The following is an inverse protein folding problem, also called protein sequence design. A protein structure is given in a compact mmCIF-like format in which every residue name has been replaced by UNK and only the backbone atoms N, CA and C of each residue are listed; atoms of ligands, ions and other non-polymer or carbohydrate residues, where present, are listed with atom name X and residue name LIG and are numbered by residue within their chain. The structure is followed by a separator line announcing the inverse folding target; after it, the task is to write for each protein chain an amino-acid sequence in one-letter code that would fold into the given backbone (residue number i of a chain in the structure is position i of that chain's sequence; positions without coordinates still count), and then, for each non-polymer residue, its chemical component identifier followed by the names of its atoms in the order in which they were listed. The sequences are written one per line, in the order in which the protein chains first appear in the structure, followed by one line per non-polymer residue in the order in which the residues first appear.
data_IF_873986676817
#
_entry.id   IF_873986676817
#
_cell.length_a   1.000
_cell.length_b   1.000
_cell.length_c   1.000
_cell.angle_alpha   90.00
_cell.angle_beta   90.00
_cell.angle_gamma   90.00
#
_symmetry.space_group_name_H-M   'P 1'
#
loop_
_entity.id
_entity.type
_entity.pdbx_description
1 polymer ?
#
# COMPACT_ATOMS: atom_id res chain seq x y z
N UNK A 1 -26.47 -8.04 -15.22
CA UNK A 1 -26.58 -8.07 -14.04
C UNK A 1 -27.22 -6.65 -13.52
N UNK A 2 -28.30 -7.17 -12.90
CA UNK A 2 -29.25 -5.68 -12.11
C UNK A 2 -28.41 -5.32 -11.13
N UNK A 3 -27.58 -4.35 -10.82
CA UNK A 3 -26.98 -4.52 -9.66
C UNK A 3 -27.46 -3.18 -8.89
N UNK A 4 -28.15 -3.22 -7.51
CA UNK A 4 -28.85 -2.36 -6.88
C UNK A 4 -28.22 -1.90 -5.87
N UNK A 5 -27.61 -0.28 -6.08
CA UNK A 5 -27.08 0.61 -5.19
C UNK A 5 -28.30 0.91 -4.28
N UNK A 6 -27.29 1.12 -2.52
CA UNK A 6 -27.91 1.71 -1.81
C UNK A 6 -27.43 3.05 -1.50
N UNK A 7 -27.85 4.15 -1.15
CA UNK A 7 -26.88 5.29 -0.69
C UNK A 7 -27.18 5.49 0.74
N UNK A 8 -25.97 5.43 1.02
CA UNK A 8 -26.26 5.65 2.79
C UNK A 8 -25.40 7.25 3.03
N UNK A 9 -25.93 7.41 4.31
CA UNK A 9 -24.93 8.75 4.69
C UNK A 9 -24.13 8.42 6.06
N UNK A 10 -24.62 7.19 6.55
CA UNK A 10 -23.94 6.39 7.74
C UNK A 10 -23.45 5.36 7.68
N UNK A 11 -22.54 4.51 7.91
CA UNK A 11 -22.36 3.54 7.75
C UNK A 11 -22.50 2.10 9.00
N UNK A 12 -23.76 2.72 9.99
CA UNK A 12 -24.32 1.82 10.60
C UNK A 12 -25.53 1.40 9.88
N UNK A 13 -25.65 2.24 8.36
CA UNK A 13 -26.81 1.97 7.90
C UNK A 13 -26.41 0.70 5.98
N UNK A 14 -25.58 0.00 6.56
CA UNK A 14 -25.19 -0.81 5.73
C UNK A 14 -25.98 -2.01 5.52
N UNK A 15 -26.72 -1.99 4.37
CA UNK A 15 -27.37 -3.59 3.49
C UNK A 15 -26.98 -4.54 3.51
N UNK A 16 -26.82 -5.59 3.86
CA UNK A 16 -25.80 -7.11 3.06
C UNK A 16 -26.64 -7.56 1.90
N UNK A 17 -26.30 -7.96 0.92
CA UNK A 17 -26.26 -8.22 -0.39
C UNK A 17 -26.43 -6.84 -1.34
N UNK A 18 -26.48 -5.20 -1.45
CA UNK A 18 -26.32 -4.68 -1.87
C UNK A 18 -25.15 -3.93 -1.72
N UNK A 19 -24.41 -3.09 -3.09
CA UNK A 19 -23.24 -2.48 -3.03
C UNK A 19 -24.07 -0.70 -2.73
N UNK A 20 -23.44 -1.00 -1.28
CA UNK A 20 -23.50 0.56 -0.68
C UNK A 20 -22.62 1.54 -0.72
N UNK A 21 -23.15 2.59 -1.31
CA UNK A 21 -22.28 4.05 -1.48
C UNK A 21 -22.54 4.73 -0.68
N UNK A 22 -21.05 4.87 -0.03
CA UNK A 22 -21.17 6.03 1.29
C UNK A 22 -21.01 7.40 0.92
N UNK A 23 -21.66 8.15 0.96
CA UNK A 23 -21.79 9.91 0.77
C UNK A 23 -20.51 10.42 1.72
N UNK A 24 -19.63 10.30 1.51
CA UNK A 24 -18.29 10.74 2.07
C UNK A 24 -18.39 12.43 1.78
N UNK A 25 -19.12 13.48 0.85
CA UNK A 25 -19.20 15.06 1.05
C UNK A 25 -20.36 15.17 0.48
N UNK A 26 -20.65 16.39 0.64
CA UNK A 26 -22.50 17.01 -0.07
C UNK A 26 -22.02 18.04 -0.77
N UNK A 27 -20.66 18.32 -1.55
CA UNK A 27 -20.32 19.25 -2.49
C UNK A 27 -21.01 18.91 -4.08
N UNK A 28 -21.63 19.58 -4.78
CA UNK A 28 -22.30 19.31 -6.14
C UNK A 28 -21.27 19.60 -6.78
N UNK A 29 -20.40 18.89 -7.83
CA UNK A 29 -19.69 19.13 -8.57
C UNK A 29 -19.61 19.11 -10.51
N UNK A 30 -19.11 19.24 -11.14
CA UNK A 30 -19.40 18.88 -12.36
C UNK A 30 -18.05 18.18 -12.87
N UNK A 31 -18.73 16.81 -13.59
CA UNK A 31 -17.58 16.01 -13.81
C UNK A 31 -17.02 15.98 -15.42
N UNK A 32 -15.77 16.53 -15.48
CA UNK A 32 -15.44 16.84 -16.27
C UNK A 32 -14.19 15.83 -17.09
N UNK A 33 -14.73 14.37 -17.58
CA UNK A 33 -14.08 13.19 -17.70
C UNK A 33 -12.61 13.52 -18.68
N UNK A 34 -11.80 13.14 -18.47
CA UNK A 34 -10.48 13.26 -19.37
C UNK A 34 -9.38 14.70 -19.06
N UNK A 35 -9.99 15.58 -17.96
CA UNK A 35 -9.83 17.03 -17.18
C UNK A 35 -9.09 16.80 -15.95
N UNK A 36 -7.96 17.07 -15.48
CA UNK A 36 -7.24 17.40 -14.54
C UNK A 36 -7.67 18.90 -13.62
N UNK A 37 -8.81 18.68 -12.79
CA UNK A 37 -9.24 19.69 -11.64
C UNK A 37 -8.74 19.24 -10.41
N UNK A 38 -8.76 20.64 -9.57
CA UNK A 38 -8.02 20.84 -8.34
C UNK A 38 -9.77 20.22 -7.40
N UNK A 39 -10.88 20.79 -7.87
CA UNK A 39 -12.24 19.49 -7.27
C UNK A 39 -12.10 18.66 -7.27
N UNK A 40 -11.65 17.70 -8.49
CA UNK A 40 -11.62 16.07 -8.04
C UNK A 40 -10.23 15.54 -7.70
N UNK A 41 -9.32 16.60 -7.20
CA UNK A 41 -8.18 16.24 -6.49
C UNK A 41 -8.71 16.10 -4.80
N UNK A 42 -9.73 17.11 -4.35
CA UNK A 42 -10.02 17.63 -3.21
C UNK A 42 -11.32 16.43 -2.64
N UNK A 43 -11.80 15.90 -3.36
CA UNK A 43 -12.72 14.92 -3.22
C UNK A 43 -12.57 13.59 -3.39
N UNK A 44 -11.38 13.60 -4.09
CA UNK A 44 -10.45 12.01 -4.23
C UNK A 44 -9.82 12.13 -2.97
N UNK A 45 -8.99 13.31 -2.29
CA UNK A 45 -8.71 12.98 -1.13
C UNK A 45 -10.32 12.89 0.06
N UNK A 46 -10.97 13.79 -0.01
CA UNK A 46 -12.38 13.28 0.67
C UNK A 46 -12.53 11.84 1.10
N UNK A 47 -12.89 11.44 -0.25
CA UNK A 47 -13.05 9.96 -0.10
C UNK A 47 -12.08 9.40 0.11
N UNK A 48 -10.72 9.54 -0.18
CA UNK A 48 -9.99 8.78 0.72
C UNK A 48 -9.48 8.44 2.72
N UNK A 49 -9.85 9.86 2.72
CA UNK A 49 -9.91 10.31 4.45
C UNK A 49 -11.10 9.31 4.99
N UNK A 50 -12.26 9.42 4.09
CA UNK A 50 -13.34 8.80 4.66
C UNK A 50 -13.47 7.25 4.83
N UNK A 51 -12.85 6.88 3.85
CA UNK A 51 -12.40 5.35 4.04
C UNK A 51 -11.48 4.94 4.78
N UNK A 52 -10.27 5.71 5.20
CA UNK A 52 -9.16 5.52 6.23
C UNK A 52 -9.41 5.44 7.46
N UNK A 53 -10.74 6.49 7.50
CA UNK A 53 -11.30 6.57 8.74
C UNK A 53 -12.29 5.87 9.29
N UNK A 54 -13.20 4.81 7.87
CA UNK A 54 -13.94 4.12 8.42
C UNK A 54 -12.74 2.63 8.71
N UNK A 55 -11.42 2.51 8.00
CA UNK A 55 -10.75 1.37 8.58
C UNK A 55 -9.78 1.73 9.77
N UNK A 56 -9.77 2.83 10.42
CA UNK A 56 -9.01 2.87 11.27
C UNK A 56 -10.00 2.70 12.52
N UNK A 57 -11.57 2.92 12.74
CA UNK A 57 -12.35 2.51 13.53
C UNK A 57 -13.12 1.07 12.97
N UNK A 58 -12.55 0.29 12.36
CA UNK A 58 -12.82 -1.34 12.48
C UNK A 58 -14.46 -1.13 11.82
N UNK A 59 -14.96 0.04 11.07
CA UNK A 59 -16.09 -0.39 10.06
C UNK A 59 -16.22 -1.13 9.07
N UNK A 60 -15.00 -1.28 8.32
CA UNK A 60 -14.21 -2.04 6.99
C UNK A 60 -13.40 -2.80 7.28
N UNK A 61 -13.04 -3.93 6.86
CA UNK A 61 -11.95 -4.82 7.04
C UNK A 61 -11.07 -4.38 5.70
N UNK A 62 -10.61 -3.89 5.17
CA UNK A 62 -10.13 -3.50 4.35
C UNK A 62 -10.82 -2.56 3.01
N UNK A 63 -9.55 -2.03 2.55
CA UNK A 63 -9.49 -0.88 1.47
C UNK A 63 -9.29 -0.95 0.10
N UNK A 64 -9.89 -0.81 -0.81
CA UNK A 64 -9.34 -1.02 -2.54
C UNK A 64 -9.32 0.54 -2.72
N UNK A 65 -8.69 0.66 -3.17
CA UNK A 65 -7.98 2.18 -3.88
C UNK A 65 -8.40 2.63 -5.41
N UNK A 66 -8.96 3.09 -5.95
CA UNK A 66 -9.00 3.60 -7.50
C UNK A 66 -7.23 4.27 -7.30
N UNK A 67 -6.94 4.45 -8.97
CA UNK A 67 -6.03 5.69 -9.35
C UNK A 67 -6.19 6.87 -9.08
N UNK A 68 -5.43 7.60 -8.35
CA UNK A 68 -5.12 9.12 -7.93
C UNK A 68 -4.91 9.62 -9.44
N UNK A 69 -4.72 11.29 -9.54
CA UNK A 69 -3.61 12.11 -10.25
C UNK A 69 -2.81 12.88 -9.07
N UNK A 70 -1.72 12.42 -8.96
CA UNK A 70 -0.68 12.97 -7.76
C UNK A 70 -0.48 14.27 -8.12
N UNK A 71 -0.74 15.14 -8.46
CA UNK A 71 -0.81 16.43 -8.95
C UNK A 71 -1.64 17.52 -8.08
N UNK A 72 -2.96 17.19 -8.70
CA UNK A 72 -4.21 17.67 -8.03
C UNK A 72 -4.81 17.19 -6.89
N UNK A 73 -4.05 15.98 -6.14
CA UNK A 73 -4.25 16.23 -5.00
C UNK A 73 -3.50 16.89 -4.00
N UNK A 74 -2.21 17.74 -4.25
CA UNK A 74 -1.58 18.18 -3.21
C UNK A 74 -2.20 19.74 -2.62
N UNK A 75 -2.37 19.98 -1.51
CA UNK A 75 -3.14 20.92 -0.97
C UNK A 75 -2.03 21.40 0.65
N UNK A 76 -2.14 22.13 1.38
CA UNK A 76 -1.31 22.38 2.46
C UNK A 76 -2.19 21.36 3.39
N UNK A 77 -3.32 20.70 3.29
CA UNK A 77 -3.94 19.82 4.04
C UNK A 77 -3.08 18.46 3.64
N UNK A 78 -2.67 17.91 2.93
CA UNK A 78 -2.35 16.66 2.06
C UNK A 78 -1.18 16.86 1.08
N UNK A 79 -0.57 16.25 1.88
CA UNK A 79 1.61 16.90 0.56
C UNK A 79 2.15 15.31 0.99
N UNK A 80 0.79 14.26 0.29
CA UNK A 80 1.72 12.71 0.58
C UNK A 80 1.99 12.61 -1.55
N UNK A 81 2.83 11.76 -1.14
CA UNK A 81 3.13 11.17 -2.60
C UNK A 81 2.27 10.09 -3.51
N UNK A 82 1.56 9.86 -2.45
CA UNK A 82 0.03 8.67 -2.71
C UNK A 82 -0.33 8.10 -1.76
N UNK A 83 -1.18 6.84 -1.89
CA UNK A 83 -1.76 6.33 -0.93
C UNK A 83 -1.09 6.12 0.36
N UNK A 84 0.05 4.97 -0.48
CA UNK A 84 0.87 4.82 0.59
C UNK A 84 1.35 4.86 1.68
N UNK A 85 2.42 6.30 1.58
CA UNK A 85 2.97 7.28 2.26
C UNK A 85 1.73 8.07 3.27
N UNK A 86 0.49 8.28 2.80
CA UNK A 86 -0.60 8.59 3.74
C UNK A 86 -0.92 7.70 4.47
N UNK A 87 -1.30 6.50 4.02
CA UNK A 87 -1.89 5.37 4.62
C UNK A 87 -1.06 4.98 6.16
N UNK A 88 0.30 4.57 6.08
CA UNK A 88 1.24 4.31 6.39
C UNK A 88 1.49 4.89 7.86
N UNK A 89 1.36 6.46 7.67
CA UNK A 89 1.37 7.34 8.14
C UNK A 89 -0.17 7.77 8.96
N UNK A 90 -1.33 7.69 8.34
CA UNK A 90 -2.48 7.44 8.76
C UNK A 90 -2.68 6.66 9.74
N UNK A 91 -2.48 5.40 9.67
CA UNK A 91 -2.35 3.82 10.14
C UNK A 91 -1.36 3.50 11.60
N UNK A 92 -0.02 4.60 11.29
CA UNK A 92 0.49 4.52 12.48
C UNK A 92 1.61 3.30 12.19
N UNK A 93 1.90 2.88 11.16
CA UNK A 93 2.45 1.48 10.51
C UNK A 93 3.16 1.74 9.34
N UNK A 94 4.42 0.42 9.44
CA UNK A 94 5.48 0.32 7.98
C UNK A 94 4.59 -0.62 7.17
N UNK A 95 4.25 0.37 6.05
CA UNK A 95 4.18 -0.17 4.54
C UNK A 95 5.21 -0.90 4.26
N UNK A 96 4.35 -2.55 3.86
CA UNK A 96 4.76 -3.18 2.66
C UNK A 96 4.40 -3.27 1.20
N UNK A 97 5.07 -2.47 0.34
CA UNK A 97 4.62 -3.09 -0.77
C UNK A 97 4.45 -4.50 -1.64
N UNK A 98 3.35 -5.36 -1.87
CA UNK A 98 3.11 -6.93 -2.03
C UNK A 98 2.70 -6.38 -3.49
N UNK A 99 3.48 -7.19 -4.24
CA UNK A 99 3.03 -7.89 -5.86
C UNK A 99 2.30 -8.91 -5.82
N UNK A 100 0.89 -9.28 -6.30
CA UNK A 100 0.18 -10.53 -5.56
C UNK A 100 -0.32 -10.90 -6.68
N UNK A 101 -0.03 -12.48 -7.07
CA UNK A 101 -0.44 -13.07 -8.65
C UNK A 101 -0.72 -14.36 -7.77
N UNK A 102 -2.30 -15.02 -8.44
CA UNK A 102 -2.30 -16.62 -7.72
C UNK A 102 -1.38 -17.12 -6.43
N UNK A 103 -0.39 -17.59 -6.59
CA UNK A 103 0.75 -18.45 -5.69
C UNK A 103 2.06 -17.62 -5.77
N UNK A 104 1.91 -16.52 -6.22
CA UNK A 104 3.06 -15.85 -6.13
C UNK A 104 3.00 -14.45 -5.13
N UNK A 105 3.83 -14.59 -4.15
CA UNK A 105 3.25 -12.97 -3.16
C UNK A 105 5.25 -12.61 -3.48
N UNK A 106 5.36 -11.04 -3.94
CA UNK A 106 6.60 -10.50 -3.98
C UNK A 106 6.29 -9.34 -2.95
N UNK A 107 7.20 -9.24 -1.71
CA UNK A 107 7.42 -7.85 -1.14
C UNK A 107 8.58 -7.24 -1.80
N UNK A 108 8.77 -6.33 -1.63
CA UNK A 108 9.88 -4.98 -2.41
C UNK A 108 10.38 -4.82 -0.78
N UNK A 109 12.05 -4.74 -0.70
CA UNK A 109 13.04 -4.40 0.55
C UNK A 109 12.78 -2.90 0.80
N UNK A 110 12.61 -2.16 -1.11
CA UNK A 110 12.42 -0.66 -1.31
C UNK A 110 11.46 -0.44 -2.18
N UNK A 111 11.23 0.84 -2.30
CA UNK A 111 10.08 1.46 -3.53
C UNK A 111 10.75 2.71 -3.26
N UNK A 112 10.13 3.38 -4.89
CA UNK A 112 10.09 4.98 -4.87
C UNK A 112 11.54 5.54 -4.88
N UNK A 113 12.88 4.78 -4.79
CA UNK A 113 13.95 5.36 -4.51
C UNK A 113 14.92 5.23 -5.70
N UNK A 114 15.60 5.84 -6.18
CA UNK A 114 16.78 6.08 -6.86
C UNK A 114 17.46 4.85 -7.29
N UNK A 115 17.69 3.97 -8.08
CA UNK A 115 18.75 2.91 -8.49
C UNK A 115 20.04 2.91 -7.83
N UNK A 116 20.30 4.08 -7.95
CA UNK A 116 21.82 4.43 -7.32
C UNK A 116 21.74 4.32 -5.91
N UNK A 117 20.93 4.50 -4.97
CA UNK A 117 20.49 4.36 -3.45
C UNK A 117 20.37 3.10 -3.14
N UNK A 118 19.86 2.44 -3.87
CA UNK A 118 19.15 0.93 -3.68
C UNK A 118 20.18 0.09 -2.55
N UNK A 119 21.33 -0.35 -3.07
CA UNK A 119 22.01 -0.58 -2.18
C UNK A 119 22.72 0.11 -1.06
N UNK A 120 22.69 1.20 -0.60
CA UNK A 120 22.96 1.94 0.50
C UNK A 120 21.56 1.65 1.67
N UNK A 121 20.77 1.82 0.72
CA UNK A 121 19.26 1.57 1.94
C UNK A 121 18.85 -0.01 2.27
N UNK A 122 19.64 -1.06 1.59
CA UNK A 122 19.13 -2.03 2.18
C UNK A 122 20.36 -2.26 3.49
N UNK A 123 19.56 -2.64 4.40
CA UNK A 123 20.72 -3.15 5.87
C UNK A 123 19.51 -4.25 6.59
N UNK A 124 20.54 -4.91 7.09
CA UNK A 124 20.05 -5.90 8.01
C UNK A 124 18.21 -5.57 8.29
N UNK A 125 18.64 -4.79 9.28
CA UNK A 125 17.52 -3.82 10.39
C UNK A 125 16.53 -3.91 8.95
N UNK A 126 16.30 -3.25 7.75
CA UNK A 126 15.36 -3.09 7.07
C UNK A 126 15.17 -4.27 6.43
N UNK A 127 15.90 -5.29 5.73
CA UNK A 127 15.41 -7.07 5.93
C UNK A 127 14.47 -7.46 6.67
N UNK A 128 15.26 -7.53 8.21
CA UNK A 128 14.27 -8.25 9.16
C UNK A 128 12.91 -7.35 9.50
N UNK A 129 13.02 -6.62 9.35
CA UNK A 129 11.75 -5.42 9.80
C UNK A 129 10.55 -6.25 8.44
N UNK A 130 10.93 -5.67 7.64
CA UNK A 130 10.06 -5.93 5.74
C UNK A 130 9.52 -7.72 5.89
N UNK A 131 10.69 -8.41 6.14
CA UNK A 131 10.42 -9.83 6.51
C UNK A 131 9.35 -10.16 7.84
N UNK A 132 9.63 -9.31 9.25
CA UNK A 132 8.52 -9.79 10.02
C UNK A 132 7.07 -9.34 9.04
N UNK A 133 7.08 -8.39 8.95
CA UNK A 133 5.57 -7.16 8.54
C UNK A 133 5.43 -8.95 7.17
N UNK A 134 6.13 -9.09 6.36
CA UNK A 134 5.53 -10.12 5.39
C UNK A 134 4.92 -11.30 6.01
N UNK A 135 5.64 -12.15 6.83
CA UNK A 135 5.76 -12.90 7.60
C UNK A 135 4.14 -12.82 8.27
N UNK A 136 3.44 -11.90 8.87
CA UNK A 136 2.60 -11.19 9.77
C UNK A 136 1.28 -11.45 8.53
N UNK A 137 1.74 -10.45 7.39
CA UNK A 137 0.64 -10.47 6.43
C UNK A 137 0.25 -11.99 6.01
N UNK A 138 1.18 -12.81 5.91
CA UNK A 138 0.91 -14.01 4.69
C UNK A 138 0.38 -14.87 6.01
N UNK A 139 0.52 -15.17 7.27
CA UNK A 139 -0.09 -15.63 8.13
C UNK A 139 -1.86 -14.66 8.20
N UNK A 140 -1.74 -13.97 8.43
CA UNK A 140 -2.99 -13.26 9.04
C UNK A 140 -4.00 -12.92 7.51
N UNK A 141 -3.28 -12.44 6.82
CA UNK A 141 -4.55 -11.78 5.48
C UNK A 141 -4.19 -12.59 4.21
N UNK A 142 -3.24 -13.79 4.47
CA UNK A 142 -3.22 -14.69 3.47
C UNK A 142 -3.67 -16.14 3.97
N UNK A 143 -4.00 -16.19 5.21
CA UNK A 143 -4.42 -17.95 5.54
C UNK A 143 -2.84 -18.80 5.60
N UNK A 144 -1.57 -18.39 5.34
CA UNK A 144 -0.62 -19.27 4.81
C UNK A 144 0.20 -19.70 6.71
N UNK A 145 -0.34 -20.85 6.80
CA UNK A 145 -0.15 -21.73 8.53
C UNK A 145 1.61 -21.21 8.56
N UNK A 146 2.40 -21.67 7.35
CA UNK A 146 3.69 -21.86 7.37
C UNK A 146 4.50 -21.06 5.74
N UNK A 147 4.87 -19.59 6.27
CA UNK A 147 4.95 -19.45 4.77
C UNK A 147 6.60 -19.43 4.75
N UNK A 148 6.83 -19.78 3.68
CA UNK A 148 8.32 -19.68 2.88
C UNK A 148 8.56 -18.86 2.49
N UNK A 149 9.75 -17.90 2.82
CA UNK A 149 10.00 -16.79 2.04
C UNK A 149 11.26 -16.57 1.61
N UNK A 150 11.65 -16.40 0.59
CA UNK A 150 12.95 -16.53 -0.24
C UNK A 150 13.32 -15.21 -0.54
N UNK A 151 14.59 -14.79 -0.22
CA UNK A 151 15.52 -13.34 -0.60
C UNK A 151 16.29 -13.26 -1.55
N UNK A 152 15.82 -13.08 -2.39
CA UNK A 152 16.60 -12.70 -3.56
C UNK A 152 18.24 -11.89 -3.52
N UNK A 153 18.84 -11.91 -3.84
CA UNK A 153 20.43 -11.49 -4.12
C UNK A 153 20.25 -10.11 -4.44
N UNK A 154 20.85 -9.00 -4.41
CA UNK A 154 21.17 -7.67 -4.68
C UNK A 154 21.84 -7.84 -5.67
N UNK A 155 23.49 -8.24 -5.85
CA UNK A 155 24.07 -8.50 -6.87
C UNK A 155 23.90 -9.67 -8.00
N UNK A 156 24.44 -9.90 -9.01
CA UNK A 156 24.02 -11.13 -10.10
C UNK A 156 24.96 -12.16 -9.42
N UNK A 157 24.76 -13.67 -9.03
CA UNK A 157 24.95 -14.34 -8.40
C UNK A 157 24.95 -14.47 -6.91
N UNK A 158 24.80 -13.59 -6.56
CA UNK A 158 25.23 -13.21 -4.71
C UNK A 158 26.43 -12.39 -4.74
N UNK A 159 26.89 -11.67 -5.75
CA UNK A 159 28.26 -11.33 -5.55
C UNK A 159 29.41 -11.75 -5.89
N UNK A 160 28.93 -13.06 -6.41
CA UNK A 160 29.97 -14.05 -6.87
C UNK A 160 31.50 -13.85 -5.78
N UNK A 161 31.38 -14.40 -4.41
CA UNK A 161 32.18 -14.55 -3.59
C UNK A 161 33.23 -13.41 -3.17
N UNK A 162 32.39 -11.95 -3.43
CA UNK A 162 32.71 -10.60 -2.94
C UNK A 162 33.40 -9.87 -4.65
N UNK A 163 33.56 -10.93 -5.46
CA UNK A 163 33.87 -10.02 -6.87
C UNK A 163 33.15 -8.97 -7.56
N UNK A 164 31.94 -9.04 -7.36
CA UNK A 164 30.73 -8.12 -7.95
C UNK A 164 30.25 -7.31 -7.08
N UNK A 165 30.28 -7.93 -5.56
CA UNK A 165 29.45 -7.07 -4.94
C UNK A 165 29.52 -7.68 -3.17
N UNK A 166 30.17 -7.02 -2.25
CA UNK A 166 30.02 -7.72 -1.18
C UNK A 166 28.43 -7.44 -0.24
N UNK A 167 27.57 -6.97 -1.01
CA UNK A 167 26.39 -6.47 0.02
C UNK A 167 25.33 -8.13 0.36
N UNK A 168 25.86 -9.31 -0.61
CA UNK A 168 24.83 -10.54 -0.32
C UNK A 168 25.69 -11.00 0.84
N UNK A 169 27.35 -10.77 0.94
CA UNK A 169 28.03 -11.60 2.11
C UNK A 169 27.63 -10.65 3.32
N UNK A 170 27.82 -9.27 3.38
CA UNK A 170 27.82 -8.88 4.50
C UNK A 170 26.56 -8.12 5.13
N UNK A 171 25.23 -7.70 4.50
CA UNK A 171 24.03 -7.93 4.33
C UNK A 171 23.28 -8.59 4.62
N UNK A 172 22.66 -9.39 3.34
CA UNK A 172 21.68 -10.64 2.95
C UNK A 172 22.16 -11.79 3.78
N UNK A 173 22.98 -12.10 3.72
CA UNK A 173 23.07 -13.77 4.39
C UNK A 173 23.23 -13.69 6.29
N UNK A 174 23.62 -12.58 6.95
CA UNK A 174 23.75 -12.58 8.16
C UNK A 174 21.73 -11.79 8.46
N UNK A 175 21.35 -11.41 7.88
CA UNK A 175 19.62 -11.05 7.61
C UNK A 175 18.88 -12.39 7.89
N UNK A 176 19.09 -13.37 7.35
CA UNK A 176 18.72 -14.94 7.34
C UNK A 176 19.17 -16.01 8.29
N UNK A 177 20.65 -15.34 8.53
CA UNK A 177 20.68 -16.44 9.37
C UNK A 177 19.85 -16.37 11.05
#
# INVERSE_FOLDING_TARGET
LDIKFHGIKDLSRIESGKINVYQAFDTEFDLAFGQNTPEAGKLAVASLEAATKALKEGQIDALVTAPINKSNIQSETFSFPGHTDYLAEELGAEALMFMVADRLRVGLLTDHIAVSKVSDAITTKLIRSKVATMMKSLREDFGIIRPKIALLGINPHSGDNGTIGKEDEKIMKPAVA
#
